data_IF_141392603498
#
_entry.id   IF_141392603498
#
_cell.length_a   1.000
_cell.length_b   1.000
_cell.length_c   1.000
_cell.angle_alpha   90.00
_cell.angle_beta   90.00
_cell.angle_gamma   90.00
#
_symmetry.space_group_name_H-M   'P 1'
#
loop_
_entity.id
_entity.type
_entity.pdbx_description
1 polymer ?
#
# COMPACT_ATOMS: atom_id res chain seq x y z
N UNK A 1 -0.03 -6.50 -8.02
CA UNK A 1 0.44 -6.09 -6.96
C UNK A 1 1.40 -5.89 -6.05
N UNK A 2 0.56 -7.55 -5.48
CA UNK A 2 1.70 -7.83 -4.30
C UNK A 2 2.68 -7.82 -4.42
N UNK A 3 3.69 -8.92 -5.94
CA UNK A 3 4.80 -8.79 -5.89
C UNK A 3 6.04 -7.56 -6.12
N UNK A 4 5.20 -6.61 -6.61
CA UNK A 4 6.45 -5.08 -6.34
C UNK A 4 6.43 -5.29 -4.92
N UNK A 5 5.26 -4.87 -3.88
CA UNK A 5 5.56 -4.34 -2.50
C UNK A 5 6.65 -5.64 -2.01
N UNK A 6 6.02 -6.78 -2.04
CA UNK A 6 6.93 -7.66 -1.60
C UNK A 6 8.67 -7.77 -1.74
N UNK A 7 8.67 -7.34 -2.96
CA UNK A 7 10.39 -7.16 -3.61
C UNK A 7 10.68 -5.23 -2.92
N UNK A 8 9.90 -4.77 -2.32
CA UNK A 8 9.98 -3.32 -1.84
C UNK A 8 10.36 -3.17 -0.32
N UNK A 9 9.44 -4.68 0.18
CA UNK A 9 9.63 -5.34 1.97
C UNK A 9 11.09 -5.73 1.57
N UNK A 10 11.30 -7.12 0.99
CA UNK A 10 12.58 -7.67 1.01
C UNK A 10 14.33 -6.00 0.53
N UNK A 11 13.28 -5.54 -0.08
CA UNK A 11 14.70 -4.52 -0.05
C UNK A 11 15.06 -3.78 0.89
N UNK A 12 14.44 -3.08 1.70
CA UNK A 12 13.89 -2.65 2.91
C UNK A 12 14.33 -3.57 4.09
N UNK A 13 13.80 -4.55 4.23
CA UNK A 13 14.96 -5.37 5.19
C UNK A 13 16.36 -5.36 4.99
N UNK A 14 16.70 -5.63 3.58
CA UNK A 14 18.29 -5.97 3.40
C UNK A 14 19.19 -4.84 3.45
N UNK A 15 18.26 -3.39 3.23
CA UNK A 15 18.96 -1.89 3.38
C UNK A 15 18.97 -1.73 4.70
N UNK A 16 18.08 -2.41 5.78
CA UNK A 16 18.02 -2.25 7.15
C UNK A 16 19.14 -3.19 7.82
N UNK A 17 19.56 -4.35 7.22
CA UNK A 17 20.59 -5.68 7.53
C UNK A 17 21.78 -4.74 7.24
N UNK A 18 22.43 -4.38 6.05
CA UNK A 18 23.43 -3.67 5.16
C UNK A 18 23.54 -2.55 5.81
N UNK A 19 23.05 -1.81 6.31
CA UNK A 19 23.05 -0.84 7.46
C UNK A 19 23.68 -0.98 9.11
N UNK A 20 22.87 -2.19 9.66
CA UNK A 20 23.49 -2.56 10.79
C UNK A 20 25.04 -3.01 10.77
N UNK A 21 25.25 -4.08 9.91
CA UNK A 21 26.44 -4.73 9.91
C UNK A 21 27.62 -3.57 9.49
N UNK A 22 27.28 -2.58 8.51
CA UNK A 22 27.98 -1.46 8.43
C UNK A 22 28.47 -0.74 9.83
N UNK A 23 27.67 -0.27 10.82
CA UNK A 23 27.60 1.17 11.54
C UNK A 23 27.66 0.32 12.71
N UNK A 24 27.58 -1.17 12.98
CA UNK A 24 27.58 -2.21 14.48
C UNK A 24 28.65 -1.65 15.05
N UNK A 25 29.03 -3.28 15.14
CA UNK A 25 30.62 -3.48 15.89
C UNK A 25 31.66 -2.75 15.15
N UNK A 26 31.91 -2.62 14.36
CA UNK A 26 32.86 -2.17 13.56
C UNK A 26 33.39 -0.53 14.00
N UNK A 27 32.32 0.42 13.81
CA UNK A 27 32.66 1.79 14.60
C UNK A 27 32.47 2.16 16.39
N UNK A 28 31.92 0.91 16.76
CA UNK A 28 32.13 1.09 18.24
C UNK A 28 33.80 0.55 18.62
N UNK A 29 34.11 -0.30 17.85
CA UNK A 29 35.22 -1.21 18.07
C UNK A 29 36.16 0.07 17.72
N UNK A 30 36.14 0.40 16.73
CA UNK A 30 36.96 1.56 16.35
C UNK A 30 37.69 3.20 17.48
N UNK A 31 36.63 3.49 17.67
CA UNK A 31 36.40 4.24 18.79
C UNK A 31 37.20 4.29 20.25
N UNK A 32 36.80 2.31 20.69
CA UNK A 32 37.83 2.25 21.51
C UNK A 32 38.90 2.29 21.40
N UNK A 33 39.62 2.23 20.33
CA UNK A 33 40.73 1.98 20.19
C UNK A 33 41.64 3.36 20.23
N UNK A 34 40.99 4.13 19.75
CA UNK A 34 41.80 5.56 19.67
C UNK A 34 42.87 5.46 21.22
N UNK A 35 43.90 6.38 21.26
CA UNK A 35 44.96 6.27 22.18
C UNK A 35 44.10 7.82 22.41
N UNK A 36 43.57 8.54 22.14
CA UNK A 36 43.08 9.80 22.50
C UNK A 36 41.74 9.81 22.91
N UNK A 37 41.43 10.13 24.55
CA UNK A 37 40.00 9.61 24.88
C UNK A 37 39.18 10.87 24.48
N UNK A 38 39.79 12.28 24.00
CA UNK A 38 38.69 13.19 23.42
C UNK A 38 38.34 12.94 22.50
N UNK A 39 39.13 12.32 21.43
CA UNK A 39 38.74 11.45 20.47
C UNK A 39 37.94 10.43 20.39
N UNK A 40 37.66 9.63 21.35
CA UNK A 40 37.26 8.28 21.58
C UNK A 40 35.77 8.73 22.17
N UNK A 41 36.06 9.66 22.98
CA UNK A 41 34.31 10.30 23.76
C UNK A 41 33.35 10.65 22.79
N UNK A 42 34.26 11.81 21.46
CA UNK A 42 33.21 12.13 20.40
C UNK A 42 32.76 11.35 19.67
N UNK A 43 33.60 10.26 18.63
CA UNK A 43 33.48 9.24 18.30
C UNK A 43 32.16 8.08 18.88
N UNK A 44 31.70 8.11 20.16
CA UNK A 44 30.98 7.26 21.12
C UNK A 44 29.68 7.96 21.25
N UNK A 45 30.39 9.52 20.82
CA UNK A 45 28.44 10.23 20.73
C UNK A 45 28.02 9.86 19.44
N UNK A 46 29.03 9.90 18.28
CA UNK A 46 27.99 10.33 16.88
C UNK A 46 27.68 8.46 16.87
N UNK A 47 28.69 7.48 17.21
CA UNK A 47 28.00 6.17 17.49
C UNK A 47 26.37 5.83 18.14
N UNK A 48 25.90 6.83 19.14
CA UNK A 48 24.83 7.25 19.76
C UNK A 48 23.73 7.54 18.55
N UNK A 49 24.43 8.62 18.07
CA UNK A 49 23.15 9.53 17.03
C UNK A 49 23.05 8.67 16.27
N UNK A 50 23.87 7.63 15.55
CA UNK A 50 23.73 6.64 14.46
C UNK A 50 22.91 5.82 14.63
N UNK A 51 22.50 5.30 16.13
CA UNK A 51 21.61 4.07 16.43
C UNK A 51 20.04 5.29 16.51
N UNK A 52 20.37 6.17 17.03
CA UNK A 52 18.70 7.15 16.82
C UNK A 52 18.58 7.08 14.82
N UNK A 53 19.55 8.08 14.10
CA UNK A 53 18.99 7.64 13.26
C UNK A 53 18.24 6.12 12.49
N UNK A 54 19.03 4.96 12.64
CA UNK A 54 18.66 3.27 12.54
C UNK A 54 17.28 3.50 13.08
N UNK A 55 16.79 3.65 14.47
CA UNK A 55 15.69 3.66 15.07
C UNK A 55 14.61 3.99 14.43
N UNK A 56 14.86 5.39 13.64
CA UNK A 56 13.63 6.28 12.25
C UNK A 56 13.55 5.89 11.89
N UNK A 57 14.84 5.28 10.98
CA UNK A 57 15.37 4.50 9.71
C UNK A 57 14.15 3.12 9.86
N UNK A 58 13.76 2.65 10.68
CA UNK A 58 13.00 1.25 11.01
C UNK A 58 10.75 1.82 11.34
N UNK A 59 10.79 2.90 11.75
CA UNK A 59 9.76 3.62 11.99
C UNK A 59 9.18 3.67 10.32
N UNK A 60 10.36 3.98 9.46
CA UNK A 60 10.36 4.44 8.17
C UNK A 60 9.89 3.67 7.24
N UNK A 61 9.92 2.40 7.45
CA UNK A 61 9.96 0.99 6.86
C UNK A 61 8.45 0.18 7.44
N UNK A 62 7.62 0.84 9.04
CA UNK A 62 6.59 0.34 9.36
C UNK A 62 5.75 0.44 8.43
N UNK A 63 5.62 1.97 7.63
CA UNK A 63 4.53 2.24 6.73
C UNK A 63 4.26 1.36 5.55
N UNK A 64 5.19 0.70 4.96
CA UNK A 64 4.92 -0.46 3.92
C UNK A 64 3.53 -1.21 4.35
N UNK A 65 4.11 -1.99 5.34
CA UNK A 65 3.10 -3.13 6.00
C UNK A 65 2.01 -2.24 6.04
N UNK A 66 1.63 -1.55 6.39
CA UNK A 66 0.57 -0.69 6.67
C UNK A 66 0.16 -0.20 5.01
N UNK A 67 0.54 0.42 4.38
CA UNK A 67 0.17 0.49 2.66
C UNK A 67 -0.70 -0.74 2.68
N UNK A 68 0.22 -1.73 2.60
CA UNK A 68 -0.26 -2.82 1.92
C UNK A 68 -1.17 -3.55 2.55
N UNK A 69 -1.44 -3.47 3.94
CA UNK A 69 -3.05 -3.51 4.44
C UNK A 69 -4.20 -2.90 4.23
N UNK A 70 -4.04 -1.31 3.69
CA UNK A 70 -4.64 -0.42 3.00
C UNK A 70 -5.03 -0.73 2.05
N UNK A 71 -4.43 -0.87 0.95
CA UNK A 71 -4.57 -1.70 0.01
C UNK A 71 -5.38 -3.18 -0.56
N UNK A 72 -5.43 -3.77 1.06
CA UNK A 72 -6.26 -4.64 1.02
C UNK A 72 -7.98 -4.96 1.04
N UNK A 73 -7.52 -3.62 1.18
CA UNK A 73 -9.01 -3.20 1.71
C UNK A 73 -10.26 -2.75 0.08
N UNK A 74 -9.12 -2.69 -1.01
CA UNK A 74 -9.73 -2.80 -2.69
C UNK A 74 -10.07 -4.02 -2.70
N UNK A 75 -10.31 -5.76 -2.37
CA UNK A 75 -10.71 -6.19 -2.33
C UNK A 75 -11.94 -6.98 -2.53
N UNK A 76 -12.53 -6.41 -1.08
CA UNK A 76 -14.12 -6.95 -0.96
C UNK A 76 -14.64 -5.24 -1.50
N UNK A 77 -13.99 -4.43 -2.19
CA UNK A 77 -14.92 -3.82 -2.77
C UNK A 77 -15.13 -3.99 -3.98
N UNK A 78 -14.59 -4.64 -4.91
CA UNK A 78 -14.26 -5.02 -6.30
C UNK A 78 -15.11 -6.35 -5.84
N UNK A 79 -14.90 -7.23 -5.14
CA UNK A 79 -15.97 -8.79 -4.70
C UNK A 79 -17.77 -7.79 -4.90
N UNK A 80 -17.86 -6.89 -3.83
CA UNK A 80 -19.12 -7.26 -3.77
C UNK A 80 -19.84 -6.34 -4.78
N UNK A 81 -18.92 -5.34 -5.54
CA UNK A 81 -19.17 -4.54 -7.00
C UNK A 81 -19.28 -5.49 -7.98
N UNK A 82 -18.64 -6.91 -8.02
CA UNK A 82 -18.97 -7.93 -9.13
C UNK A 82 -20.56 -8.94 -8.96
N UNK A 83 -20.60 -8.79 -7.16
CA UNK A 83 -21.80 -9.43 -6.84
C UNK A 83 -23.31 -8.84 -7.28
N UNK A 84 -22.81 -7.56 -7.17
CA UNK A 84 -23.70 -6.64 -7.67
C UNK A 84 -24.14 -6.47 -9.27
N UNK A 85 -22.81 -6.31 -9.85
CA UNK A 85 -23.51 -6.74 -11.48
C UNK A 85 -23.80 -8.14 -11.69
N UNK A 86 -23.54 -8.96 -11.19
CA UNK A 86 -23.96 -10.16 -11.54
C UNK A 86 -25.47 -10.21 -11.42
N UNK A 87 -26.28 -9.93 -10.02
CA UNK A 87 -27.21 -9.55 -9.58
C UNK A 87 -28.45 -9.12 -10.69
N UNK A 88 -28.33 -7.39 -11.48
CA UNK A 88 -28.59 -7.09 -12.26
C UNK A 88 -28.88 -8.05 -13.74
N UNK A 89 -27.44 -8.64 -13.85
CA UNK A 89 -27.67 -9.70 -15.37
C UNK A 89 -28.82 -10.53 -14.96
N UNK A 90 -28.97 -11.03 -13.46
CA UNK A 90 -29.86 -11.82 -13.29
C UNK A 90 -31.14 -11.42 -13.91
N UNK A 91 -31.18 -10.49 -13.22
CA UNK A 91 -32.68 -9.31 -13.27
C UNK A 91 -32.82 -9.36 -14.61
N UNK A 92 -32.12 -8.68 -15.68
CA UNK A 92 -32.30 -8.73 -17.26
C UNK A 92 -32.89 -10.38 -17.73
N UNK A 93 -31.93 -11.15 -17.29
CA UNK A 93 -32.34 -12.61 -17.59
C UNK A 93 -33.67 -13.12 -17.36
N UNK A 94 -33.96 -12.76 -16.19
CA UNK A 94 -35.90 -12.84 -15.34
C UNK A 94 -36.04 -12.52 -16.17
N UNK A 95 -36.34 -10.94 -16.92
CA UNK A 95 -37.46 -9.93 -17.59
C UNK A 95 -36.93 -10.64 -19.11
N UNK A 96 -36.42 -10.97 -20.00
CA UNK A 96 -36.02 -11.93 -21.47
C UNK A 96 -37.05 -12.74 -20.81
N UNK A 97 -36.93 -13.71 -19.85
CA UNK A 97 -37.50 -15.48 -19.90
C UNK A 97 -39.22 -15.06 -19.63
N UNK A 98 -39.55 -13.50 -19.35
CA UNK A 98 -40.84 -13.82 -18.41
C UNK A 98 -41.08 -12.44 -20.05
N UNK A 99 -40.04 -12.10 -20.44
CA UNK A 99 -40.88 -11.60 -21.92
C UNK A 99 -41.16 -12.75 -23.04
N UNK A 100 -40.23 -13.81 -23.01
CA UNK A 100 -40.61 -15.04 -23.99
C UNK A 100 -41.80 -15.81 -23.79
N UNK A 101 -42.37 -15.64 -22.20
CA UNK A 101 -43.19 -17.13 -21.76
C UNK A 101 -44.17 -15.70 -22.06
N UNK A 102 -44.36 -14.76 -22.14
CA UNK A 102 -45.68 -13.25 -22.63
C UNK A 102 -45.81 -14.19 -24.18
N UNK A 103 -44.95 -14.01 -24.86
CA UNK A 103 -44.93 -14.25 -26.81
C UNK A 103 -45.96 -15.56 -26.85
N UNK A 104 -44.89 -16.41 -25.97
CA UNK A 104 -45.84 -17.98 -26.25
C UNK A 104 -47.10 -17.93 -25.44
N UNK A 105 -47.72 -17.44 -24.24
CA UNK A 105 -48.94 -17.37 -23.78
C UNK A 105 -49.65 -16.59 -25.19
N UNK A 106 -49.19 -15.67 -25.45
CA UNK A 106 -50.03 -14.85 -26.67
C UNK A 106 -50.26 -15.76 -28.04
N UNK A 107 -49.16 -16.42 -28.08
CA UNK A 107 -49.74 -17.43 -29.73
C UNK A 107 -50.91 -18.24 -29.09
N UNK A 108 -50.62 -19.01 -27.86
CA UNK A 108 -51.59 -19.90 -27.51
C UNK A 108 -52.77 -19.27 -27.64
N UNK A 109 -53.26 -18.07 -27.21
CA UNK A 109 -54.77 -17.25 -27.22
C UNK A 109 -54.89 -17.27 -28.46
N UNK A 110 -54.30 -16.78 -29.20
CA UNK A 110 -54.80 -16.60 -30.56
C UNK A 110 -55.44 -17.64 -31.38
N UNK A 111 -54.13 -18.70 -31.35
CA UNK A 111 -54.45 -20.27 -31.82
C UNK A 111 -55.94 -20.64 -31.29
N UNK A 112 -56.51 -20.62 -29.76
CA UNK A 112 -57.36 -21.29 -29.02
C UNK A 112 -58.38 -20.32 -29.89
N UNK A 113 -58.39 -18.99 -29.15
CA UNK A 113 -59.63 -18.22 -30.06
C UNK A 113 -59.90 -18.25 -31.34
N UNK A 114 -59.14 -18.59 -32.50
CA UNK A 114 -59.62 -18.62 -33.77
C UNK A 114 -60.33 -20.49 -34.15
N UNK A 115 -59.77 -21.40 -32.94
CA UNK A 115 -59.90 -22.67 -33.26
C UNK A 115 -61.20 -22.88 -32.69
N UNK A 116 -61.54 -22.71 -31.47
CA UNK A 116 -62.30 -22.77 -30.28
C UNK A 116 -62.72 -21.53 -29.05
N UNK A 117 -63.06 -20.78 -29.71
CA UNK A 117 -63.36 -19.50 -29.19
C UNK A 117 -64.07 -19.32 -27.59
N UNK A 118 -65.38 -20.23 -27.62
CA UNK A 118 -66.15 -20.23 -26.35
C UNK A 118 -65.87 -21.91 -25.58
N UNK A 119 -64.45 -22.22 -25.75
CA UNK A 119 -63.95 -23.03 -24.62
C UNK A 119 -63.36 -22.71 -23.39
N UNK A 120 -63.77 -23.61 -22.34
CA UNK A 120 -62.98 -23.56 -21.61
C UNK A 120 -61.18 -23.27 -21.01
N UNK A 121 -60.79 -23.92 -22.47
CA UNK A 121 -59.45 -23.85 -22.50
C UNK A 121 -58.90 -22.37 -23.15
N UNK A 122 -59.91 -21.88 -23.61
CA UNK A 122 -59.50 -20.68 -23.95
C UNK A 122 -59.50 -19.54 -23.52
N UNK A 123 -60.18 -19.62 -21.85
CA UNK A 123 -60.48 -18.68 -20.89
C UNK A 123 -58.98 -19.05 -19.98
N UNK A 124 -59.00 -20.82 -19.66
CA UNK A 124 -57.74 -20.83 -19.16
C UNK A 124 -56.50 -20.18 -19.76
N UNK A 125 -56.57 -20.38 -21.27
CA UNK A 125 -54.89 -19.63 -21.67
C UNK A 125 -54.91 -18.03 -21.62
N UNK A 126 -56.43 -17.60 -21.52
CA UNK A 126 -56.53 -16.38 -21.43
C UNK A 126 -55.57 -15.78 -20.07
N UNK A 127 -56.01 -16.46 -18.86
CA UNK A 127 -55.61 -16.20 -17.58
C UNK A 127 -54.47 -16.42 -17.60
N UNK A 128 -54.15 -17.10 -18.10
CA UNK A 128 -52.31 -18.01 -18.25
C UNK A 128 -51.64 -16.52 -18.56
N UNK A 129 -51.98 -15.72 -20.48
CA UNK A 129 -51.59 -14.54 -20.91
C UNK A 129 -51.46 -13.54 -20.02
N UNK A 130 -52.80 -13.42 -19.23
CA UNK A 130 -52.85 -12.10 -18.48
C UNK A 130 -52.34 -12.28 -17.14
N UNK A 131 -51.63 -12.92 -16.38
CA UNK A 131 -50.64 -13.35 -15.46
C UNK A 131 -49.38 -13.19 -16.17
N UNK A 132 -49.00 -13.82 -17.38
CA UNK A 132 -47.85 -13.76 -17.94
C UNK A 132 -47.46 -12.05 -18.26
N UNK A 133 -48.46 -11.47 -18.53
CA UNK A 133 -48.27 -9.97 -19.06
C UNK A 133 -48.33 -9.20 -17.68
N UNK A 134 -48.82 -9.14 -16.56
CA UNK A 134 -48.05 -8.80 -14.99
C UNK A 134 -47.12 -9.11 -14.78
N UNK A 135 -46.48 -10.79 -14.52
CA UNK A 135 -45.31 -10.73 -14.46
C UNK A 135 -43.91 -10.40 -15.44
N UNK A 136 -44.39 -9.98 -16.80
CA UNK A 136 -43.50 -9.44 -17.63
C UNK A 136 -43.33 -7.84 -17.23
N UNK A 137 -44.24 -7.55 -16.90
CA UNK A 137 -44.38 -5.81 -16.68
C UNK A 137 -43.30 -5.89 -15.48
N UNK A 138 -43.83 -6.53 -14.42
CA UNK A 138 -43.05 -6.39 -12.91
C UNK A 138 -41.75 -6.72 -13.17
N UNK A 139 -41.55 -7.39 -14.00
CA UNK A 139 -39.69 -8.34 -14.39
C UNK A 139 -39.56 -7.26 -14.88
N UNK A 140 -39.86 -6.70 -16.00
CA UNK A 140 -39.39 -5.36 -16.96
C UNK A 140 -38.73 -4.32 -15.47
N UNK A 141 -39.86 -4.01 -15.01
CA UNK A 141 -39.39 -2.53 -13.83
C UNK A 141 -38.84 -3.05 -13.15
N UNK A 142 -38.60 -4.12 -12.55
CA UNK A 142 -37.63 -4.56 -11.85
C UNK A 142 -35.97 -4.47 -11.86
N UNK A 143 -35.99 -4.87 -13.07
CA UNK A 143 -34.46 -5.04 -14.23
C UNK A 143 -34.38 -3.56 -14.64
N UNK A 144 -35.09 -2.48 -14.43
CA UNK A 144 -35.04 -1.27 -15.10
C UNK A 144 -34.46 -0.26 -13.49
N UNK A 145 -35.15 -0.62 -12.65
CA UNK A 145 -34.94 -0.09 -11.19
C UNK A 145 -33.74 -0.74 -10.72
N UNK A 146 -33.15 -2.10 -10.83
CA UNK A 146 -31.95 -2.54 -10.59
C UNK A 146 -30.75 -2.15 -11.26
N UNK A 147 -30.88 -1.87 -12.60
CA UNK A 147 -30.22 -0.75 -13.52
C UNK A 147 -29.99 0.80 -13.31
N UNK A 148 -30.75 0.94 -12.72
CA UNK A 148 -30.67 2.33 -12.24
C UNK A 148 -30.05 2.10 -10.63
N UNK A 149 -29.87 1.53 -10.36
CA UNK A 149 -29.34 1.35 -8.54
C UNK A 149 -27.79 0.91 -9.44
N UNK A 150 -27.53 0.10 -9.82
CA UNK A 150 -25.68 -0.10 -10.85
C UNK A 150 -25.41 1.17 -11.04
N UNK A 151 -25.84 2.03 -11.73
CA UNK A 151 -24.93 3.03 -11.90
C UNK A 151 -24.70 3.83 -10.94
N UNK A 152 -25.64 4.65 -10.13
CA UNK A 152 -25.13 4.88 -8.66
C UNK A 152 -24.52 3.95 -7.86
N UNK A 153 -24.45 2.87 -7.90
CA UNK A 153 -23.45 1.92 -7.31
C UNK A 153 -21.90 1.87 -7.43
N UNK A 154 -22.40 1.78 -8.84
CA UNK A 154 -20.45 2.13 -9.50
C UNK A 154 -20.15 3.20 -9.34
N UNK A 155 -21.04 4.32 -9.48
CA UNK A 155 -20.27 5.84 -9.30
C UNK A 155 -20.01 5.74 -7.99
N UNK A 156 -20.45 5.24 -6.81
CA UNK A 156 -20.33 4.87 -5.44
C UNK A 156 -18.66 4.22 -5.17
N UNK A 157 -19.17 3.26 -5.97
CA UNK A 157 -17.64 2.16 -5.91
C UNK A 157 -16.38 2.96 -6.29
N UNK A 158 -16.42 3.66 -7.57
CA UNK A 158 -15.43 4.39 -8.08
C UNK A 158 -14.64 5.47 -6.89
N UNK A 159 -15.34 5.96 -6.28
CA UNK A 159 -14.87 7.27 -5.56
C UNK A 159 -14.57 6.45 -4.17
N UNK A 160 -15.15 5.52 -3.52
CA UNK A 160 -14.50 4.60 -2.49
C UNK A 160 -13.05 4.19 -3.17
N UNK A 161 -13.01 3.19 -4.59
CA UNK A 161 -11.82 3.06 -5.15
C UNK A 161 -11.09 4.31 -4.74
N UNK A 162 -10.80 5.48 -5.26
CA UNK A 162 -9.71 6.54 -5.11
C UNK A 162 -9.84 6.75 -4.14
N UNK A 163 -10.58 6.94 -2.92
CA UNK A 163 -10.63 7.65 -1.88
C UNK A 163 -9.45 6.14 -0.82
N UNK A 164 -9.72 5.15 -0.89
CA UNK A 164 -8.56 4.07 -0.09
C UNK A 164 -7.55 4.15 -0.76
N UNK A 165 -7.31 4.32 -2.06
CA UNK A 165 -5.93 4.59 -2.95
C UNK A 165 -5.05 5.47 -2.14
N UNK A 166 -5.55 7.17 -2.43
CA UNK A 166 -5.85 8.38 -1.83
C UNK A 166 -4.93 8.07 -0.69
N UNK A 167 -5.73 7.62 0.30
CA UNK A 167 -5.93 7.92 1.60
C UNK A 167 -4.51 6.62 2.08
N UNK A 168 -4.55 5.41 1.79
CA UNK A 168 -3.46 4.57 1.83
C UNK A 168 -1.88 5.40 1.27
N UNK A 169 -1.86 6.25 0.22
CA UNK A 169 -0.86 7.15 -0.20
C UNK A 169 -0.29 8.10 0.19
N UNK A 170 -1.28 8.75 0.80
CA UNK A 170 -1.21 10.13 1.87
C UNK A 170 -0.86 9.39 3.34
N UNK A 171 -0.95 8.16 3.57
CA UNK A 171 -0.28 7.80 5.04
C UNK A 171 0.94 7.63 4.54
N UNK A 172 1.12 6.77 3.58
CA UNK A 172 2.41 6.51 3.37
C UNK A 172 3.27 7.72 3.16
N UNK A 173 2.94 9.07 2.30
CA UNK A 173 4.23 10.12 2.27
C UNK A 173 4.22 10.62 3.55
N UNK A 174 3.11 11.22 4.19
CA UNK A 174 3.24 11.47 5.39
C UNK A 174 4.27 10.92 6.61
N UNK A 175 3.93 9.28 6.57
CA UNK A 175 5.07 8.38 7.79
C UNK A 175 6.21 9.05 6.63
N UNK A 176 7.07 8.87 5.20
CA UNK A 176 8.37 9.26 4.79
C UNK A 176 8.51 10.36 4.87
N UNK A 177 7.94 11.04 4.53
CA UNK A 177 8.14 12.16 4.96
C UNK A 177 8.65 13.07 6.47
N UNK A 178 7.60 12.89 7.56
CA UNK A 178 8.08 12.84 8.89
C UNK A 178 8.96 11.98 9.51
N UNK A 179 9.28 11.07 9.00
CA UNK A 179 10.40 9.96 8.96
C UNK A 179 11.88 10.63 8.80
N UNK A 180 11.77 10.71 7.34
CA UNK A 180 12.54 11.98 6.75
C UNK A 180 13.45 13.20 7.97
N UNK A 181 12.30 13.95 7.91
CA UNK A 181 12.44 15.36 8.92
C UNK A 181 13.06 14.96 9.87
N UNK A 182 12.45 14.16 10.92
CA UNK A 182 12.96 13.60 12.00
C UNK A 182 14.76 13.03 11.84
N UNK A 183 14.91 12.69 10.77
CA UNK A 183 16.34 11.99 10.86
C UNK A 183 17.21 13.64 10.26
N UNK A 184 16.55 14.46 9.75
CA UNK A 184 17.66 15.46 9.46
C UNK A 184 18.73 16.18 10.78
N UNK A 185 17.66 16.45 11.74
CA UNK A 185 18.52 17.11 13.10
C UNK A 185 19.58 16.05 13.37
N UNK A 186 19.75 14.86 13.25
CA UNK A 186 20.75 14.08 13.87
C UNK A 186 21.88 14.12 12.67
N UNK A 187 21.85 14.31 11.77
CA UNK A 187 22.74 14.46 10.49
C UNK A 187 23.67 15.97 10.82
N UNK A 188 22.90 17.33 11.27
CA UNK A 188 23.43 18.14 11.85
C UNK A 188 24.41 17.98 13.07
N UNK A 189 24.45 17.23 13.98
CA UNK A 189 24.26 17.17 14.76
C UNK A 189 25.69 16.02 15.01
N UNK A 190 25.88 15.18 14.14
CA UNK A 190 26.94 14.14 13.53
C UNK A 190 28.00 15.10 12.76
N UNK A 191 27.86 16.39 12.69
CA UNK A 191 28.52 17.09 11.60
C UNK A 191 28.99 18.47 12.70
N UNK A 192 28.52 18.36 14.00
CA UNK A 192 28.81 19.57 14.91
C UNK A 192 29.95 18.69 15.74
N UNK A 193 29.68 17.45 15.96
CA UNK A 193 30.36 16.21 16.88
C UNK A 193 31.52 16.45 16.27
N UNK A 194 31.28 15.93 14.74
CA UNK A 194 33.03 15.71 14.00
C UNK A 194 33.79 16.69 14.10
N UNK A 195 32.84 18.23 14.09
CA UNK A 195 33.80 19.44 13.93
C UNK A 195 34.50 20.04 15.44
N UNK A 196 34.24 19.17 16.20
CA UNK A 196 34.94 19.06 17.46
C UNK A 196 36.19 18.13 17.43
N UNK A 197 36.34 17.08 16.78
CA UNK A 197 37.44 16.40 16.83
C UNK A 197 38.38 16.87 17.00
N UNK A 198 39.65 17.03 17.95
CA UNK A 198 40.86 17.60 18.09
C UNK A 198 41.60 17.05 16.46
N UNK A 199 42.48 17.83 16.04
CA UNK A 199 43.37 17.42 14.58
C UNK A 199 44.24 16.47 15.69
N UNK A 200 44.40 15.40 15.23
CA UNK A 200 45.31 14.07 15.42
C UNK A 200 46.50 14.69 16.00
N UNK A 201 47.24 15.01 17.02
CA UNK A 201 48.80 15.26 17.33
C UNK A 201 49.64 14.37 17.69
N UNK A 202 50.42 13.81 16.44
CA UNK A 202 50.61 12.41 16.94
C UNK A 202 52.64 13.03 18.16
N UNK A 203 52.35 12.43 19.41
CA UNK A 203 53.54 12.79 19.91
C UNK A 203 54.56 12.22 19.72
N UNK A 204 54.62 11.00 19.38
CA UNK A 204 55.70 10.30 18.80
C UNK A 204 56.23 11.24 17.70
N UNK A 205 56.23 11.52 16.95
CA UNK A 205 56.56 12.56 15.82
C UNK A 205 57.85 13.12 16.35
N UNK A 206 56.72 14.33 17.54
CA UNK A 206 57.93 15.35 17.79
C UNK A 206 58.68 15.00 18.69
N UNK A 207 58.38 13.43 19.67
CA UNK A 207 59.85 13.18 19.82
C UNK A 207 61.03 12.57 19.05
N UNK A 208 60.19 11.38 18.09
CA UNK A 208 61.44 12.06 16.52
C UNK A 208 61.90 12.31 16.14
N UNK A 209 61.32 13.84 15.69
CA UNK A 209 62.25 14.74 15.44
C UNK A 209 63.09 15.50 16.17
N UNK A 210 63.05 15.59 17.51
CA UNK A 210 63.85 15.59 18.29
C UNK A 210 64.94 14.56 18.06
N UNK A 211 64.80 13.63 18.51
CA UNK A 211 65.54 12.39 18.40
C UNK A 211 66.82 12.50 17.07
N UNK A 212 66.08 12.95 15.85
CA UNK A 212 66.91 12.97 14.85
C UNK A 212 67.82 14.15 15.04
N UNK A 213 66.77 15.68 15.95
CA UNK A 213 67.91 16.35 15.59
C UNK A 213 69.33 16.58 16.83
N UNK A 214 69.10 15.91 17.51
CA UNK A 214 69.89 14.84 18.55
C UNK A 214 70.94 14.46 18.26
N UNK A 215 70.98 13.38 17.33
CA UNK A 215 71.39 12.69 16.55
C UNK A 215 72.67 13.66 15.30
N UNK A 216 71.76 14.24 14.83
CA UNK A 216 72.67 15.31 13.61
C UNK A 216 73.59 16.40 14.57
N UNK A 217 73.23 16.46 15.57
CA UNK A 217 74.17 17.70 16.49
C UNK A 217 75.28 16.72 17.65
N UNK A 218 75.43 15.59 17.10
CA UNK A 218 76.09 14.66 17.75
C UNK A 218 77.50 14.94 17.05
N UNK A 219 79.03 15.11 17.45
CA UNK A 219 79.90 15.70 17.00
C UNK A 219 80.80 14.30 16.50
N UNK A 220 80.59 14.17 14.89
CA UNK A 220 81.15 13.35 14.47
C UNK A 220 83.12 13.13 15.26
N UNK A 221 82.73 12.06 15.46
CA UNK A 221 84.65 11.54 15.37
C UNK A 221 85.65 11.07 14.63
#
# INVERSE_FOLDING_TARGET
MDAALEQNLQATVKKVSHFQQAQGSSYGDFARKQMNESIAEILLKIDEQLKSVQEKAKESSDSVPKLRSDLMKLRPLYDDMRAKKKNTEAAKERAKKAAQATEKAEKKVELLKIKNPSSPDCQKAQDEYDRAIKQKQADATAAEEREALLVTETKEYKKQVFQVILQALAQFASAKQSSSAAMSPFGEEISELAGTIPPYTDQSIEVLEKQVEELRNEPVD
#
